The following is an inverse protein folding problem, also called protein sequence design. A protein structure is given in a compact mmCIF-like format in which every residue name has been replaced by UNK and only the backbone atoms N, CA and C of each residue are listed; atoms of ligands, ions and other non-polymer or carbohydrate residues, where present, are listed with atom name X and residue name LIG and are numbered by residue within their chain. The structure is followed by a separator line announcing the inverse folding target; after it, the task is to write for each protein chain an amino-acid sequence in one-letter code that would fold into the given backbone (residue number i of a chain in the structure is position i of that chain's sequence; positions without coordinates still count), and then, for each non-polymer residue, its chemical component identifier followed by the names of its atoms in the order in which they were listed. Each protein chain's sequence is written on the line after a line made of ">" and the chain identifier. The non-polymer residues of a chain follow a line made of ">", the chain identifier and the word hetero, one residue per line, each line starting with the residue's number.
data_IF_670612840705
#
_entry.id   IF_670612840705
#
_cell.length_a   1.000
_cell.length_b   1.000
_cell.length_c   1.000
_cell.angle_alpha   90.00
_cell.angle_beta   90.00
_cell.angle_gamma   90.00
#
_symmetry.space_group_name_H-M   'P 1'
#
loop_
_entity.id
_entity.type
_entity.pdbx_description
1 polymer ?
#
# COMPACT_ATOMS: atom_id res chain seq x y z
N UNK A 1 6.87 -19.74 19.84
CA UNK A 1 6.01 -20.57 18.43
C UNK A 1 5.24 -18.51 18.11
N UNK A 2 5.99 -19.05 16.75
CA UNK A 2 5.37 -18.15 15.83
C UNK A 2 4.14 -18.54 14.77
N UNK A 3 3.19 -18.21 15.69
CA UNK A 3 2.23 -18.78 14.29
C UNK A 3 2.43 -18.19 13.11
N UNK A 4 2.45 -19.21 11.98
CA UNK A 4 2.77 -19.09 10.70
C UNK A 4 0.90 -18.61 9.94
N UNK A 5 1.20 -17.00 10.26
CA UNK A 5 0.05 -16.89 10.05
C UNK A 5 -0.16 -16.32 8.53
N UNK A 6 -0.86 -17.25 7.64
CA UNK A 6 -0.96 -16.80 6.61
C UNK A 6 -2.72 -16.00 6.04
N UNK A 7 -2.48 -15.41 4.97
CA UNK A 7 -3.74 -14.09 4.49
C UNK A 7 -3.87 -14.60 3.29
N UNK A 8 -4.66 -15.09 2.68
CA UNK A 8 -5.04 -15.43 1.50
C UNK A 8 -4.72 -16.34 1.16
N UNK A 9 -4.13 -17.81 1.92
CA UNK A 9 -3.11 -18.76 1.72
C UNK A 9 -1.34 -18.02 1.97
N UNK A 10 -0.97 -16.49 1.46
CA UNK A 10 -0.06 -16.22 1.59
C UNK A 10 0.20 -16.11 2.71
N UNK A 11 1.91 -16.30 3.11
CA UNK A 11 3.12 -16.07 4.14
C UNK A 11 3.03 -14.68 4.56
N UNK A 12 3.07 -13.98 5.28
CA UNK A 12 3.47 -13.03 5.91
C UNK A 12 5.10 -13.02 5.95
N UNK A 13 6.09 -11.59 5.06
CA UNK A 13 7.40 -11.46 5.93
C UNK A 13 7.27 -11.33 7.53
N UNK A 14 8.13 -11.46 7.34
CA UNK A 14 8.57 -11.56 9.00
C UNK A 14 8.47 -10.13 9.80
N UNK A 15 8.96 -9.47 8.92
CA UNK A 15 8.92 -7.60 10.10
C UNK A 15 7.35 -7.25 9.40
N UNK A 16 6.28 -7.82 8.84
CA UNK A 16 4.91 -7.28 8.41
C UNK A 16 4.66 -6.24 9.43
N UNK A 17 4.37 -7.40 10.85
CA UNK A 17 3.90 -7.16 11.95
C UNK A 17 4.05 -5.62 12.81
N UNK A 18 5.34 -5.78 11.77
CA UNK A 18 6.43 -4.35 12.36
C UNK A 18 6.00 -2.83 12.01
N UNK A 19 5.48 -3.21 10.76
CA UNK A 19 5.02 -1.74 9.84
C UNK A 19 4.23 -0.86 10.97
N UNK A 20 3.12 -1.60 11.51
CA UNK A 20 2.19 -0.34 12.69
C UNK A 20 2.78 -0.30 13.57
N UNK A 21 3.99 -0.65 13.96
CA UNK A 21 4.84 0.27 14.63
C UNK A 21 6.34 1.02 14.73
N UNK A 22 6.76 1.16 13.56
CA UNK A 22 7.17 2.15 12.70
C UNK A 22 6.18 3.38 13.06
N UNK A 23 5.12 3.66 13.09
CA UNK A 23 4.34 4.95 13.07
C UNK A 23 3.81 5.58 11.54
N UNK A 24 2.89 6.60 11.65
CA UNK A 24 3.03 6.92 10.27
C UNK A 24 3.64 7.52 9.06
N UNK A 25 3.44 6.33 7.96
CA UNK A 25 4.45 6.83 6.70
C UNK A 25 3.90 6.70 5.35
N UNK A 26 3.72 7.51 4.74
CA UNK A 26 3.19 7.93 3.22
C UNK A 26 3.62 7.53 2.12
N UNK A 27 5.31 7.76 2.18
CA UNK A 27 5.89 7.82 1.31
C UNK A 27 7.30 6.75 0.87
N UNK A 28 7.56 6.63 -0.12
CA UNK A 28 9.02 5.76 -0.12
C UNK A 28 9.81 5.83 -1.05
N UNK A 29 11.17 5.69 -0.53
CA UNK A 29 12.11 6.34 -1.18
C UNK A 29 13.21 5.27 -1.85
N UNK A 30 13.70 5.03 -3.53
CA UNK A 30 14.41 3.86 -2.95
C UNK A 30 15.91 4.89 -4.13
N UNK A 31 16.63 4.42 -3.79
CA UNK A 31 17.81 4.91 -4.50
C UNK A 31 18.15 4.89 -5.72
N UNK A 32 17.93 6.10 -6.51
CA UNK A 32 18.08 6.14 -7.89
C UNK A 32 16.34 6.29 -8.50
N UNK A 33 15.87 6.22 -7.81
CA UNK A 33 14.57 6.43 -8.62
C UNK A 33 13.72 7.98 -7.57
N UNK A 34 12.45 7.87 -8.48
CA UNK A 34 12.01 8.86 -7.53
C UNK A 34 11.19 8.66 -6.20
N UNK A 35 10.83 9.81 -5.60
CA UNK A 35 9.65 8.88 -4.60
C UNK A 35 8.36 8.55 -5.06
N UNK A 36 7.76 7.71 -4.22
CA UNK A 36 6.72 7.35 -4.75
C UNK A 36 5.80 7.49 -3.26
N UNK A 37 4.56 8.27 -3.83
CA UNK A 37 3.73 8.65 -2.33
C UNK A 37 2.34 6.98 -2.42
N UNK A 38 2.27 6.86 -1.38
CA UNK A 38 1.60 5.30 -0.82
C UNK A 38 0.54 5.73 -0.43
N UNK A 39 -0.58 4.65 -1.02
CA UNK A 39 -2.00 4.73 -0.84
C UNK A 39 -1.99 5.09 1.10
N UNK A 40 -3.27 5.76 1.68
CA UNK A 40 -3.82 5.85 2.67
C UNK A 40 -5.14 4.58 2.64
N UNK A 41 -5.26 3.55 4.07
CA UNK A 41 -4.33 3.41 5.06
C UNK A 41 -3.45 2.32 4.79
N UNK A 42 -2.62 2.24 6.02
CA UNK A 42 -2.10 0.83 6.30
C UNK A 42 -3.34 -0.28 6.69
N UNK A 43 -3.22 -1.22 6.38
CA UNK A 43 -4.74 -2.07 6.56
C UNK A 43 -4.19 -3.13 8.05
N UNK A 44 -4.84 -3.47 8.82
CA UNK A 44 -4.53 -4.10 10.28
C UNK A 44 -4.70 -5.68 9.25
N UNK A 45 -4.25 -6.82 9.85
CA UNK A 45 -4.50 -7.87 9.66
C UNK A 45 -5.78 -8.81 9.45
N UNK A 46 -6.59 -8.63 10.41
CA UNK A 46 -8.25 -8.25 10.49
C UNK A 46 -8.66 -7.82 9.08
N UNK A 47 -8.43 -6.42 8.78
CA UNK A 47 -8.68 -5.77 7.82
C UNK A 47 -8.57 -6.70 6.60
N UNK A 48 -7.51 -7.06 6.11
CA UNK A 48 -6.89 -7.58 5.03
C UNK A 48 -7.00 -8.66 4.96
N UNK A 49 -7.54 -9.88 6.18
CA UNK A 49 -8.54 -11.44 6.06
C UNK A 49 -9.61 -11.16 5.64
N UNK A 50 -10.42 -10.18 5.97
CA UNK A 50 -12.06 -9.86 5.95
C UNK A 50 -12.28 -8.82 4.55
N UNK A 51 -11.11 -8.59 3.83
CA UNK A 51 -11.25 -8.26 2.43
C UNK A 51 -10.89 -9.51 1.47
N UNK A 52 -10.93 -10.39 1.77
CA UNK A 52 -10.49 -11.89 0.65
C UNK A 52 -11.80 -11.85 0.11
N UNK A 53 -13.10 -12.05 0.45
CA UNK A 53 -14.36 -12.31 -0.14
C UNK A 53 -14.39 -10.92 -1.00
N UNK A 54 -14.01 -9.70 -1.31
CA UNK A 54 -14.19 -9.01 -2.36
C UNK A 54 -12.88 -8.82 -3.26
N UNK A 55 -11.88 -9.53 -3.55
CA UNK A 55 -10.85 -9.79 -3.92
C UNK A 55 -11.32 -9.51 -5.72
N UNK A 56 -12.27 -10.19 -6.02
CA UNK A 56 -12.83 -10.56 -7.26
C UNK A 56 -13.27 -8.82 -7.40
N UNK A 57 -14.33 -8.87 -6.58
CA UNK A 57 -15.34 -7.06 -6.99
C UNK A 57 -13.78 -6.30 -7.13
N UNK A 58 -12.85 -6.13 -6.96
CA UNK A 58 -11.62 -5.68 -6.66
C UNK A 58 -11.12 -5.83 -7.64
N UNK A 59 -10.94 -6.59 -8.75
CA UNK A 59 -10.50 -6.97 -9.81
C UNK A 59 -9.14 -7.27 -9.18
N UNK A 60 -8.68 -8.00 -8.04
CA UNK A 60 -7.19 -7.91 -7.62
C UNK A 60 -6.29 -9.04 -8.41
N UNK A 61 -5.46 -8.87 -8.95
CA UNK A 61 -4.64 -9.86 -9.86
C UNK A 61 -4.04 -10.60 -8.85
N UNK A 62 -4.18 -12.17 -9.60
CA UNK A 62 -3.54 -13.39 -8.73
C UNK A 62 -2.22 -13.03 -7.93
N UNK A 63 -2.31 -13.70 -7.16
CA UNK A 63 -0.65 -13.52 -7.06
C UNK A 63 -0.08 -12.37 -5.75
N UNK A 64 -1.38 -11.17 -5.73
CA UNK A 64 -1.35 -10.39 -5.10
C UNK A 64 -1.69 -10.09 -3.87
N UNK A 65 -1.36 -9.85 -2.40
CA UNK A 65 -2.24 -9.43 -0.77
C UNK A 65 -1.70 -7.56 -0.84
N UNK A 66 -2.92 -7.50 -1.03
CA UNK A 66 -3.08 -6.04 -0.55
C UNK A 66 -2.57 -5.63 0.78
N UNK A 67 -2.19 -5.05 1.41
CA UNK A 67 -1.57 -4.79 2.50
C UNK A 67 -2.10 -3.14 3.39
N UNK A 68 -1.66 -2.05 2.37
CA UNK A 68 -1.79 -0.58 2.21
C UNK A 68 -3.05 0.19 1.14
N UNK A 69 -3.84 0.95 1.57
CA UNK A 69 -4.64 1.47 0.40
C UNK A 69 -6.41 1.63 0.89
N UNK A 70 -7.03 2.38 -0.30
CA UNK A 70 -8.27 2.57 -0.58
C UNK A 70 -8.98 2.24 -1.74
N UNK A 71 -9.06 0.86 -2.37
CA UNK A 71 -9.74 0.08 -3.18
C UNK A 71 -9.33 0.81 -4.70
N UNK A 72 -8.87 2.00 -4.69
CA UNK A 72 -8.27 2.59 -5.95
C UNK A 72 -7.27 2.18 -6.13
N UNK A 73 -6.17 3.37 -5.39
CA UNK A 73 -4.57 2.62 -5.25
C UNK A 73 -4.51 1.39 -3.87
N UNK A 74 -3.62 0.78 -4.49
CA UNK A 74 -3.90 -0.42 -2.97
C UNK A 74 -2.09 -0.78 -3.02
N UNK A 75 -0.95 -1.00 -2.34
CA UNK A 75 -0.15 -1.32 -2.00
C UNK A 75 0.47 -3.06 -1.89
N UNK A 76 0.39 -3.78 -2.79
CA UNK A 76 0.41 -5.23 -2.76
C UNK A 76 1.76 -5.98 -2.54
N UNK A 77 1.41 -6.89 -1.71
CA UNK A 77 3.02 -8.18 -1.58
C UNK A 77 2.45 -8.93 -3.01
N UNK A 78 3.57 -8.98 -4.08
CA UNK A 78 3.62 -10.15 -5.05
C UNK A 78 4.03 -11.17 -5.08
N UNK A 79 3.29 -11.89 -4.96
CA UNK A 79 4.48 -13.24 -4.64
C UNK A 79 3.87 -14.36 -6.34
N UNK A 80 4.35 -13.80 -7.37
CA UNK A 80 3.51 -14.43 -7.99
C UNK A 80 5.05 -15.45 -8.94
N UNK A 81 6.32 -14.67 -8.66
CA UNK A 81 7.31 -15.43 -8.62
C UNK A 81 8.15 -16.04 -7.99
N UNK A 82 7.66 -15.63 -6.24
CA UNK A 82 8.58 -16.65 -5.75
C UNK A 82 7.57 -16.10 -4.40
N UNK A 83 8.37 -16.83 -3.02
CA UNK A 83 7.67 -17.04 -1.69
C UNK A 83 8.01 -15.71 -0.49
N UNK A 84 9.44 -14.84 -1.49
CA UNK A 84 9.88 -13.57 -0.78
C UNK A 84 9.48 -12.82 -1.74
N UNK A 85 8.23 -12.01 -1.55
CA UNK A 85 7.60 -11.79 -2.04
C UNK A 85 8.02 -9.80 -2.24
N UNK A 86 7.92 -9.28 -3.65
CA UNK A 86 8.25 -8.22 -3.83
C UNK A 86 6.69 -7.00 -3.87
N UNK A 87 7.07 -5.78 -3.42
CA UNK A 87 6.14 -4.65 -3.30
C UNK A 87 5.93 -3.87 -4.43
N UNK A 88 4.37 -3.65 -4.70
CA UNK A 88 4.13 -3.35 -5.94
C UNK A 88 2.94 -2.47 -5.26
N UNK A 89 2.82 -1.13 -6.29
CA UNK A 89 1.53 -0.51 -6.07
C UNK A 89 0.97 -0.66 -7.31
N UNK A 90 -0.57 -1.34 -7.23
CA UNK A 90 -1.51 -1.20 -8.23
C UNK A 90 -2.54 -0.24 -8.11
N UNK A 91 -2.91 0.50 -9.51
CA UNK A 91 -3.50 2.05 -9.74
C UNK A 91 -5.17 1.05 -9.99
N UNK A 92 -6.25 2.06 -10.43
CA UNK A 92 -7.53 1.99 -10.23
C UNK A 92 -7.51 1.16 -11.64
N UNK A 93 -6.25 1.19 -12.33
CA UNK A 93 -6.43 0.50 -13.82
C UNK A 93 -5.93 -0.83 -13.77
N UNK A 94 -5.32 -1.21 -12.34
CA UNK A 94 -5.22 -2.50 -12.24
C UNK A 94 -3.77 -2.67 -12.80
N UNK A 95 -3.17 -1.51 -13.15
CA UNK A 95 -1.87 -1.57 -13.68
C UNK A 95 -0.62 -1.66 -11.98
N UNK A 96 0.42 -2.98 -12.63
CA UNK A 96 1.32 -2.90 -11.54
C UNK A 96 2.31 -1.98 -11.23
N UNK A 97 3.02 -1.13 -10.53
CA UNK A 97 4.33 -0.41 -10.41
C UNK A 97 4.90 -0.97 -9.45
N UNK A 98 5.96 -1.77 -10.19
CA UNK A 98 6.90 -2.39 -8.82
C UNK A 98 7.74 -1.40 -8.06
N UNK A 99 7.44 -1.27 -6.54
CA UNK A 99 8.37 -0.13 -5.59
C UNK A 99 9.43 -0.93 -5.30
N UNK A 100 9.88 -2.42 -4.65
CA UNK A 100 10.76 -2.97 -4.41
C UNK A 100 11.04 -4.06 -4.85
N UNK A 101 12.04 -5.42 -4.47
CA UNK A 101 11.85 -6.73 -5.42
C UNK A 101 11.52 -7.69 -4.06
N UNK A 102 11.96 -6.87 -2.78
CA UNK A 102 11.27 -7.43 -1.29
C UNK A 102 10.81 -6.42 -0.34
N UNK A 103 10.29 -7.37 0.46
CA UNK A 103 9.64 -6.50 1.55
C UNK A 103 10.66 -5.90 2.23
N UNK A 104 11.63 -6.27 2.66
CA UNK A 104 12.59 -5.98 3.55
C UNK A 104 13.30 -4.35 3.18
N UNK A 105 13.43 -4.34 1.75
CA UNK A 105 13.61 -3.06 1.55
C UNK A 105 12.40 -2.17 1.25
N UNK A 106 11.23 -2.03 1.51
CA UNK A 106 9.97 -1.61 1.55
C UNK A 106 10.39 -0.94 2.76
N UNK A 107 10.12 -1.89 3.95
CA UNK A 107 10.20 -1.43 5.40
C UNK A 107 11.31 -0.78 5.88
N UNK A 108 12.29 -0.82 4.68
CA UNK A 108 13.73 0.31 5.75
C UNK A 108 13.46 1.33 4.74
N UNK A 109 12.89 1.52 3.81
CA UNK A 109 12.79 2.91 2.70
C UNK A 109 11.51 3.22 2.76
N UNK A 110 10.61 3.24 3.80
CA UNK A 110 9.51 4.06 3.40
C UNK A 110 9.57 5.03 5.11
N UNK A 111 9.19 6.38 4.44
CA UNK A 111 8.98 6.97 5.69
C UNK A 111 7.61 8.18 5.64
N UNK A 112 8.03 8.87 6.97
CA UNK A 112 6.87 10.50 6.92
C UNK A 112 7.43 11.58 5.57
N UNK A 113 6.82 11.78 4.61
CA UNK A 113 7.76 13.10 3.83
C UNK A 113 7.07 14.02 4.65
N UNK A 114 8.12 15.28 4.74
CA UNK A 114 8.05 16.60 5.07
C UNK A 114 6.37 16.83 4.43
N UNK A 115 5.50 17.48 5.30
CA UNK A 115 4.15 18.14 4.49
C UNK A 115 4.69 19.09 3.36
N UNK A 116 3.97 18.44 2.52
CA UNK A 116 4.47 19.55 1.42
C UNK A 116 3.63 20.63 1.85
N UNK A 117 4.35 22.29 1.61
CA UNK A 117 3.35 23.22 1.77
C UNK A 117 2.36 23.45 0.65
N UNK A 118 1.52 23.32 1.13
CA UNK A 118 0.48 23.30 0.12
C UNK A 118 0.31 24.60 -0.19
N UNK A 119 0.67 24.70 -1.63
CA UNK A 119 0.49 26.22 -2.33
C UNK A 119 -0.49 26.58 -2.09
N UNK A 120 -1.23 27.52 -1.53
CA UNK A 120 -2.81 27.60 -1.43
C UNK A 120 -3.36 28.58 -2.96
N UNK A 121 -2.69 27.92 -3.68
CA UNK A 121 -2.69 29.65 -4.62
C UNK A 121 -4.03 28.58 -5.75
N UNK A 122 -4.84 27.57 -5.12
CA UNK A 122 -5.66 26.91 -6.32
C UNK A 122 -6.91 26.66 -5.73
N UNK A 123 -7.04 27.32 -4.08
CA UNK A 123 -8.20 27.44 -3.57
C UNK A 123 -9.47 28.68 -3.76
N UNK A 124 -9.93 28.73 -4.88
CA UNK A 124 -10.77 29.39 -5.15
C UNK A 124 -11.91 29.59 -3.76
N UNK A 125 -11.60 30.12 -2.96
CA UNK A 125 -12.68 30.25 -2.01
C UNK A 125 -13.82 30.85 -2.44
N UNK A 126 -14.98 30.37 -2.86
CA UNK A 126 -16.35 31.20 -3.33
C UNK A 126 -17.46 29.85 -4.70
N UNK A 127 -17.24 29.05 -5.03
CA UNK A 127 -18.02 28.37 -5.59
C UNK A 127 -18.86 27.14 -5.26
N UNK A 128 -19.54 27.23 -4.36
CA UNK A 128 -20.50 26.13 -4.00
C UNK A 128 -21.47 25.69 -5.28
N UNK A 129 -21.03 24.84 -5.33
CA UNK A 129 -21.90 23.98 -6.92
C UNK A 129 -23.51 23.68 -6.14
N UNK A 130 -24.00 24.09 -4.76
CA UNK A 130 -25.41 23.90 -4.26
C UNK A 130 -25.75 24.83 -4.16
N UNK A 131 -26.60 25.27 -5.07
CA UNK A 131 -27.90 26.17 -5.38
C UNK A 131 -29.15 25.43 -4.38
N UNK A 132 -29.26 25.39 -3.23
CA UNK A 132 -30.31 24.99 -2.45
C UNK A 132 -31.43 26.52 -2.96
#
# INVERSE_FOLDING_TARGET
>A
MKEDIKLWGFELPTRFFELHKKGSFDSIRIEGQQEISLPFPLLRTEEIKNQESLKDDWEIPVGLLPFMGDMHDLVCLDYSESNSPSVVLIDDSRMKIKITDNFEDFYNNVYLAPEAKIDSSGVIEGETWLDF
#
